data_IF_249115668434
#
_entry.id   IF_249115668434
#
_cell.length_a   1.000
_cell.length_b   1.000
_cell.length_c   1.000
_cell.angle_alpha   90.00
_cell.angle_beta   90.00
_cell.angle_gamma   90.00
#
_symmetry.space_group_name_H-M   'P 1'
#
loop_
_entity.id
_entity.type
_entity.pdbx_description
1 polymer ?
#
# COMPACT_ATOMS: atom_id res chain seq x y z
N UNK A 1 24.68 -72.79 -25.23
CA UNK A 1 25.40 -71.63 -25.16
C UNK A 1 24.84 -70.64 -24.83
N UNK A 2 24.94 -69.60 -24.01
CA UNK A 2 23.62 -68.51 -23.22
C UNK A 2 24.53 -67.23 -23.38
N UNK A 3 23.89 -66.51 -23.74
CA UNK A 3 24.53 -64.83 -23.76
C UNK A 3 24.02 -64.40 -22.45
N UNK A 4 25.59 -63.49 -22.17
CA UNK A 4 25.25 -62.87 -20.62
C UNK A 4 24.69 -61.10 -20.91
N UNK A 5 23.63 -60.82 -20.27
CA UNK A 5 23.27 -59.31 -20.36
C UNK A 5 23.90 -58.64 -19.36
N UNK A 6 24.65 -56.93 -20.09
CA UNK A 6 25.05 -56.14 -19.68
C UNK A 6 24.06 -55.50 -19.06
N UNK A 7 23.63 -55.24 -17.88
CA UNK A 7 23.02 -54.50 -17.61
C UNK A 7 23.78 -52.75 -17.40
N UNK A 8 23.25 -51.74 -17.76
CA UNK A 8 23.87 -50.40 -17.69
C UNK A 8 23.04 -49.68 -16.32
N UNK A 9 23.88 -49.71 -15.87
CA UNK A 9 23.03 -48.94 -14.29
C UNK A 9 23.23 -47.13 -14.64
N UNK A 10 22.16 -46.74 -15.07
CA UNK A 10 22.33 -44.70 -15.10
C UNK A 10 22.44 -44.35 -13.96
N UNK A 11 23.02 -43.87 -13.28
CA UNK A 11 23.46 -43.04 -11.60
C UNK A 11 22.85 -41.83 -12.19
N UNK A 12 21.71 -41.16 -11.78
CA UNK A 12 20.84 -39.48 -12.33
C UNK A 12 21.50 -39.05 -11.03
N UNK A 13 22.05 -38.57 -10.64
CA UNK A 13 22.03 -36.50 -9.58
C UNK A 13 21.24 -36.08 -9.52
N UNK A 14 20.36 -36.42 -8.77
CA UNK A 14 19.41 -35.60 -7.95
C UNK A 14 19.95 -34.55 -7.69
N UNK A 15 19.79 -33.24 -8.34
CA UNK A 15 19.84 -32.18 -7.66
C UNK A 15 18.99 -31.60 -7.22
N UNK A 16 19.11 -31.54 -5.29
CA UNK A 16 18.49 -31.14 -4.46
C UNK A 16 18.45 -29.34 -4.30
N UNK A 17 17.32 -29.07 -5.21
CA UNK A 17 17.50 -27.43 -4.99
C UNK A 17 17.22 -27.56 -3.42
N UNK A 18 17.64 -26.14 -2.70
CA UNK A 18 17.67 -26.02 -1.83
C UNK A 18 16.16 -24.91 -1.33
N UNK A 19 15.49 -24.79 -0.84
CA UNK A 19 14.37 -23.56 -0.83
C UNK A 19 15.18 -22.51 0.32
N UNK A 20 15.52 -21.18 -1.10
CA UNK A 20 15.92 -19.95 -0.38
C UNK A 20 14.85 -19.71 1.28
N UNK A 21 15.26 -19.97 1.96
CA UNK A 21 15.07 -19.20 2.85
C UNK A 21 14.46 -17.56 2.56
N UNK A 22 13.65 -17.16 2.64
CA UNK A 22 12.95 -15.80 2.59
C UNK A 22 12.87 -15.54 4.05
N UNK A 23 13.78 -14.13 4.50
CA UNK A 23 13.89 -13.98 5.62
C UNK A 23 13.51 -12.67 6.01
N UNK A 24 12.24 -12.86 6.43
CA UNK A 24 11.49 -11.44 7.06
C UNK A 24 11.86 -10.14 7.86
N UNK A 25 12.70 -9.12 7.18
CA UNK A 25 12.94 -8.12 8.32
C UNK A 25 11.95 -7.51 8.72
N UNK A 26 11.88 -7.38 10.31
CA UNK A 26 10.85 -6.36 11.20
C UNK A 26 12.08 -5.25 11.20
N UNK A 27 11.47 -3.80 10.38
CA UNK A 27 12.69 -2.88 10.77
C UNK A 27 11.79 -1.39 10.81
N UNK A 28 10.79 -1.57 11.18
CA UNK A 28 10.38 -0.02 10.82
C UNK A 28 10.86 1.22 11.80
N UNK A 29 11.23 1.84 11.99
CA UNK A 29 11.80 2.62 12.98
C UNK A 29 10.26 4.01 12.97
N UNK A 30 10.04 4.75 14.00
CA UNK A 30 9.08 5.32 14.20
C UNK A 30 10.09 6.81 13.98
N UNK A 31 9.45 7.93 12.95
CA UNK A 31 10.01 9.06 12.37
C UNK A 31 9.89 9.98 13.07
N UNK A 32 10.90 10.54 13.83
CA UNK A 32 10.66 11.91 14.51
C UNK A 32 9.48 12.54 13.56
N UNK A 33 9.02 13.95 14.33
CA UNK A 33 7.72 14.78 13.24
C UNK A 33 8.71 15.79 12.05
N UNK A 34 8.44 15.55 11.34
CA UNK A 34 8.75 15.93 10.03
C UNK A 34 10.06 15.42 9.12
N UNK A 35 10.36 14.68 9.64
CA UNK A 35 11.57 13.65 9.46
C UNK A 35 11.76 13.11 7.91
N UNK A 36 10.53 12.96 7.66
CA UNK A 36 9.95 12.28 5.97
C UNK A 36 10.29 13.65 5.07
N UNK A 37 10.02 14.73 6.15
CA UNK A 37 10.32 15.95 4.73
C UNK A 37 11.84 16.32 4.85
N UNK A 38 12.52 16.05 5.83
CA UNK A 38 13.85 16.37 5.71
C UNK A 38 14.63 14.96 4.90
N UNK A 39 14.34 13.62 5.38
CA UNK A 39 14.93 12.63 4.53
C UNK A 39 14.69 12.93 2.98
N UNK A 40 13.10 12.48 2.13
CA UNK A 40 12.86 12.48 1.30
C UNK A 40 13.49 14.66 -0.01
N UNK A 41 13.87 15.43 1.29
CA UNK A 41 14.74 16.29 -0.12
C UNK A 41 15.44 16.31 -0.56
N UNK A 42 15.27 16.26 -1.77
CA UNK A 42 16.31 15.61 -2.81
C UNK A 42 16.48 14.74 -3.43
N UNK A 43 14.94 13.64 -2.62
CA UNK A 43 15.16 12.16 -2.95
C UNK A 43 14.16 12.01 -3.80
N UNK A 44 13.60 10.49 -4.31
CA UNK A 44 12.29 10.73 -4.93
C UNK A 44 11.55 11.03 -4.09
N UNK A 45 10.96 12.25 -3.91
CA UNK A 45 9.43 12.49 -2.99
C UNK A 45 8.30 12.28 -4.02
N UNK A 46 7.32 11.46 -3.82
CA UNK A 46 6.12 11.14 -4.65
C UNK A 46 5.19 12.91 -4.06
N UNK A 47 5.08 13.21 -3.02
CA UNK A 47 4.44 14.01 -3.15
C UNK A 47 4.59 15.26 -4.01
N UNK A 48 5.58 15.46 -4.40
CA UNK A 48 5.99 16.49 -5.55
C UNK A 48 4.78 17.00 -6.76
N UNK A 49 4.64 18.15 -6.90
CA UNK A 49 3.82 18.94 -7.58
C UNK A 49 4.27 18.23 -9.47
N UNK A 50 5.58 17.82 -9.21
CA UNK A 50 5.53 17.10 -10.58
C UNK A 50 4.94 15.96 -10.79
N UNK A 51 4.97 15.09 -9.89
CA UNK A 51 3.55 13.75 -10.04
C UNK A 51 1.89 13.92 -10.45
N UNK A 52 1.50 15.27 -10.29
CA UNK A 52 0.25 15.93 -9.98
C UNK A 52 -0.47 15.58 -11.69
N UNK A 53 0.04 15.55 -12.34
CA UNK A 53 -0.34 14.54 -13.84
C UNK A 53 -0.68 13.08 -14.12
N UNK A 54 0.15 12.31 -12.79
CA UNK A 54 -0.09 11.12 -12.62
C UNK A 54 -1.58 10.96 -12.43
N UNK A 55 -2.15 11.39 -11.47
CA UNK A 55 -3.59 11.58 -10.78
C UNK A 55 -4.56 10.51 -11.94
N UNK A 56 -4.95 10.11 -11.61
CA UNK A 56 -6.02 9.00 -12.58
C UNK A 56 -5.63 8.76 -13.55
N UNK A 57 -4.09 8.06 -14.05
CA UNK A 57 -3.96 7.77 -14.76
C UNK A 57 -3.55 6.22 -14.30
N UNK A 58 -3.26 4.83 -14.91
CA UNK A 58 -3.03 3.93 -14.96
C UNK A 58 -1.24 3.83 -14.82
N UNK A 59 -0.28 4.11 -15.46
CA UNK A 59 1.09 4.48 -15.20
C UNK A 59 1.35 5.93 -15.62
N UNK A 60 2.39 6.08 -15.25
CA UNK A 60 3.26 7.77 -15.24
C UNK A 60 4.62 7.21 -15.37
N UNK A 61 5.20 8.63 -16.35
CA UNK A 61 6.98 8.17 -15.46
C UNK A 61 6.82 9.63 -15.65
N UNK A 62 7.78 10.16 -14.69
CA UNK A 62 8.36 11.24 -14.29
C UNK A 62 9.82 11.00 -13.86
N UNK A 63 10.62 11.99 -14.46
CA UNK A 63 11.91 12.14 -13.97
C UNK A 63 12.93 10.12 -13.92
N UNK A 64 12.51 9.44 -15.09
CA UNK A 64 12.83 8.39 -15.30
C UNK A 64 11.97 7.17 -14.71
N UNK A 65 11.33 7.54 -13.66
CA UNK A 65 10.85 6.63 -12.59
C UNK A 65 9.45 6.57 -13.05
N UNK A 66 8.77 4.67 -13.26
CA UNK A 66 7.58 4.59 -13.59
C UNK A 66 7.06 3.78 -12.61
N UNK A 67 5.63 4.84 -12.24
CA UNK A 67 4.87 4.37 -11.28
C UNK A 67 3.64 3.67 -12.28
N UNK A 68 2.96 2.70 -11.59
CA UNK A 68 1.92 1.97 -12.00
C UNK A 68 0.90 1.42 -10.93
N UNK A 69 -0.55 1.53 -11.08
CA UNK A 69 -1.49 0.80 -9.72
C UNK A 69 -2.12 -0.40 -10.73
N UNK A 70 -1.72 -1.69 -9.87
CA UNK A 70 -2.49 -3.02 -10.53
C UNK A 70 -3.49 -3.57 -9.55
N UNK A 71 -4.91 -4.02 -10.10
CA UNK A 71 -5.61 -4.44 -9.41
C UNK A 71 -5.72 -6.19 -9.45
N UNK A 72 -5.78 -6.44 -8.42
CA UNK A 72 -6.26 -8.30 -8.44
C UNK A 72 -7.81 -8.53 -8.73
N UNK A 73 -7.60 -9.40 -10.20
CA UNK A 73 -9.06 -9.76 -10.85
C UNK A 73 -9.44 -11.43 -10.66
N UNK A 74 -8.42 -11.96 -9.65
CA UNK A 74 -8.36 -13.44 -9.74
C UNK A 74 -6.59 -14.29 -9.46
N UNK A 75 -6.44 -15.16 -8.95
CA UNK A 75 -5.80 -15.64 -8.80
C UNK A 75 -4.00 -15.25 -9.56
N UNK A 76 -3.36 -14.65 -8.61
CA UNK A 76 -2.87 -14.08 -9.54
C UNK A 76 -2.37 -13.21 -10.49
N UNK A 77 -3.76 -12.78 -10.97
CA UNK A 77 -3.85 -12.50 -12.26
C UNK A 77 -3.67 -10.83 -11.72
N UNK A 78 -3.40 -9.57 -12.50
CA UNK A 78 -3.19 -8.30 -12.20
C UNK A 78 -4.09 -7.15 -13.25
N UNK A 79 -4.56 -6.78 -13.07
CA UNK A 79 -4.98 -5.95 -14.29
C UNK A 79 -4.70 -4.51 -13.97
N UNK A 80 -4.28 -3.48 -14.99
CA UNK A 80 -3.95 -1.90 -14.55
C UNK A 80 -5.27 -1.28 -13.80
N UNK A 81 -4.35 -0.66 -12.95
CA UNK A 81 -5.80 -0.02 -12.03
C UNK A 81 -5.53 1.49 -12.34
N UNK A 82 -6.34 2.60 -10.89
CA UNK A 82 -5.47 4.11 -11.67
C UNK A 82 -5.11 4.16 -10.37
N UNK A 83 -4.27 5.52 -10.95
CA UNK A 83 -3.49 5.99 -9.52
C UNK A 83 -3.74 7.13 -8.68
N UNK A 84 -3.92 7.07 -7.59
CA UNK A 84 -4.06 8.29 -6.70
C UNK A 84 -3.52 8.75 -6.16
N UNK A 85 -3.45 10.56 -6.52
CA UNK A 85 -2.20 11.32 -5.91
C UNK A 85 -2.25 12.23 -5.15
N UNK A 86 -1.99 12.64 -4.63
CA UNK A 86 -2.07 13.87 -3.70
C UNK A 86 -0.59 14.42 -3.16
N UNK A 87 -0.56 15.56 -2.82
CA UNK A 87 0.78 16.51 -2.08
C UNK A 87 1.12 16.61 -0.86
N UNK A 88 -0.25 15.83 -0.23
CA UNK A 88 0.52 15.27 1.68
C UNK A 88 0.49 13.76 1.52
N UNK A 89 0.66 12.76 0.81
CA UNK A 89 0.45 11.47 1.22
C UNK A 89 1.50 10.57 0.12
N UNK A 90 1.17 11.03 -1.04
CA UNK A 90 1.99 10.63 -1.88
C UNK A 90 0.98 10.04 -3.19
N UNK A 91 1.44 8.72 -3.32
CA UNK A 91 0.52 7.24 -4.10
C UNK A 91 0.01 6.38 -3.32
N UNK A 92 -1.48 6.18 -4.13
CA UNK A 92 -2.52 5.29 -3.89
C UNK A 92 -3.07 4.65 -5.18
N UNK A 93 -4.20 4.29 -4.86
CA UNK A 93 -4.60 3.51 -6.02
C UNK A 93 -6.56 4.22 -5.86
N UNK A 94 -6.39 4.27 -7.20
CA UNK A 94 -8.07 5.03 -7.05
C UNK A 94 -9.40 4.43 -7.80
N UNK A 95 -10.19 4.26 -6.91
CA UNK A 95 -11.12 3.27 -7.01
C UNK A 95 -10.87 1.89 -6.19
N UNK A 96 -10.87 2.17 -5.38
CA UNK A 96 -10.14 1.05 -4.42
C UNK A 96 -11.30 0.83 -3.40
N UNK A 97 -11.54 0.17 -2.79
CA UNK A 97 -12.34 0.44 -0.82
C UNK A 97 -11.77 2.13 -0.51
N UNK A 98 -10.61 2.21 -0.34
CA UNK A 98 -10.48 3.56 -0.05
C UNK A 98 -9.34 4.08 -1.30
N UNK A 99 -9.47 5.32 -1.25
CA UNK A 99 -9.47 6.21 -3.14
C UNK A 99 -7.53 6.43 -3.19
N UNK A 100 -7.16 6.28 -1.64
CA UNK A 100 -5.66 7.34 -1.75
C UNK A 100 -4.89 6.43 -0.72
N UNK A 101 -5.26 5.12 -0.65
CA UNK A 101 -4.65 4.35 0.09
C UNK A 101 -4.38 2.95 -1.35
N UNK A 102 -3.55 2.01 -0.48
CA UNK A 102 -3.73 0.22 -0.80
C UNK A 102 -3.86 -1.04 -0.74
N UNK A 103 -5.24 -1.10 -0.85
CA UNK A 103 -6.04 -2.12 -0.69
C UNK A 103 -5.22 -3.75 -0.76
N UNK A 104 -5.74 -5.00 0.10
CA UNK A 104 -5.46 -6.18 -0.19
C UNK A 104 -5.20 -6.38 -1.60
N UNK A 105 -6.39 -6.17 -2.66
CA UNK A 105 -6.14 -6.79 -3.76
C UNK A 105 -5.46 -5.60 -5.00
N UNK A 106 -4.82 -4.41 -4.30
CA UNK A 106 -4.32 -3.35 -5.03
C UNK A 106 -2.87 -3.78 -4.91
N UNK A 107 -1.82 -3.16 -5.66
CA UNK A 107 -0.37 -3.11 -5.26
C UNK A 107 -0.03 -1.70 -6.52
N UNK A 108 0.87 -0.96 -5.93
CA UNK A 108 1.68 0.19 -6.57
C UNK A 108 2.88 -0.62 -7.20
N UNK A 109 3.37 -0.28 -8.29
CA UNK A 109 5.07 -1.16 -8.81
C UNK A 109 5.59 0.79 -9.01
N UNK A 110 6.85 0.66 -8.32
CA UNK A 110 7.95 1.50 -8.58
C UNK A 110 8.75 1.11 -9.65
N UNK A 111 9.46 1.62 -10.73
CA UNK A 111 10.63 1.18 -11.73
C UNK A 111 11.57 2.18 -11.42
N UNK A 112 12.62 1.74 -11.23
CA UNK A 112 13.40 3.04 -11.06
C UNK A 112 14.51 2.49 -12.61
N UNK A 113 15.13 3.44 -13.34
CA UNK A 113 15.44 3.51 -14.71
C UNK A 113 16.87 2.38 -14.63
N UNK A 114 17.23 2.00 -13.76
CA UNK A 114 18.42 1.11 -13.13
C UNK A 114 18.19 0.52 -11.87
N UNK A 115 18.85 -0.52 -11.71
CA UNK A 115 19.09 -0.62 -10.29
C UNK A 115 19.72 0.16 -9.53
N UNK A 116 19.77 0.26 -8.44
CA UNK A 116 19.85 1.53 -7.61
C UNK A 116 19.80 0.98 -5.70
N UNK A 117 21.39 1.18 -4.91
CA UNK A 117 20.92 1.36 -4.34
C UNK A 117 19.77 2.01 -3.19
N UNK A 118 18.73 1.21 -2.32
CA UNK A 118 17.79 1.48 -1.44
C UNK A 118 17.93 1.48 -0.21
N UNK A 119 17.72 3.17 0.04
CA UNK A 119 18.29 3.83 1.72
C UNK A 119 16.87 3.68 2.44
N UNK A 120 15.91 3.70 2.03
CA UNK A 120 14.75 3.84 2.66
C UNK A 120 13.52 3.80 2.10
N UNK A 121 12.61 3.75 2.46
CA UNK A 121 11.16 4.20 1.84
C UNK A 121 10.19 5.20 2.80
N UNK A 122 9.49 5.94 2.57
CA UNK A 122 8.61 6.52 3.49
C UNK A 122 7.17 5.81 2.91
N UNK A 123 6.55 5.70 4.04
CA UNK A 123 4.99 5.48 4.12
C UNK A 123 4.09 6.45 4.84
N UNK A 124 2.78 7.06 4.60
CA UNK A 124 2.18 7.85 5.28
C UNK A 124 0.99 6.91 5.59
N UNK A 125 -0.09 7.79 6.59
CA UNK A 125 -1.28 7.01 6.60
C UNK A 125 -1.22 5.94 7.42
N UNK A 126 -0.57 5.08 7.95
CA UNK A 126 -0.15 3.74 8.83
C UNK A 126 -0.62 4.48 10.21
N UNK A 127 -1.89 3.81 10.46
CA UNK A 127 -2.00 4.02 11.60
C UNK A 127 -2.48 2.58 12.73
N UNK A 128 -2.53 2.52 13.75
CA UNK A 128 -3.71 1.78 14.47
C UNK A 128 -4.57 2.28 15.32
N UNK A 129 -5.92 1.17 15.43
CA UNK A 129 -7.17 0.92 16.15
C UNK A 129 -8.30 1.76 15.45
N UNK A 130 -7.65 2.07 13.72
CA UNK A 130 -8.52 2.78 12.75
C UNK A 130 -10.17 2.30 12.81
N UNK A 131 -10.05 0.80 12.48
CA UNK A 131 -11.57 -0.41 12.90
C UNK A 131 -12.13 0.37 13.76
N UNK A 132 -11.76 0.73 15.19
CA UNK A 132 -12.18 1.04 16.29
C UNK A 132 -12.96 2.24 16.33
N UNK A 133 -12.31 3.45 15.75
CA UNK A 133 -12.85 4.85 15.08
C UNK A 133 -13.80 4.85 14.75
N UNK A 134 -13.52 3.91 13.31
CA UNK A 134 -14.83 3.80 12.45
C UNK A 134 -15.55 3.01 12.70
N UNK A 135 -15.68 2.09 13.86
CA UNK A 135 -16.86 0.96 13.95
C UNK A 135 -17.31 1.24 15.23
N UNK A 136 -16.65 1.25 16.51
CA UNK A 136 -17.70 1.48 17.36
C UNK A 136 -17.51 -0.34 18.19
N UNK A 137 -16.48 -0.38 17.64
CA UNK A 137 -16.08 -1.99 18.27
C UNK A 137 -14.96 -1.88 18.92
N UNK A 138 -14.62 -3.03 20.20
CA UNK A 138 -13.53 -2.87 21.35
C UNK A 138 -12.57 -3.07 20.25
N UNK A 139 -11.75 -2.33 20.71
CA UNK A 139 -9.95 -2.24 20.33
C UNK A 139 -9.46 -3.95 20.33
N UNK A 140 -9.19 -4.58 19.09
CA UNK A 140 -8.89 -5.90 19.03
C UNK A 140 -6.95 -5.05 19.10
N UNK A 141 -6.27 -6.29 19.89
CA UNK A 141 -4.56 -6.04 18.72
C UNK A 141 -4.19 -6.68 17.87
N UNK A 142 -5.06 -6.88 16.65
CA UNK A 142 -4.86 -7.06 15.52
C UNK A 142 -5.26 -5.86 14.56
N UNK A 143 -5.92 -4.92 15.03
CA UNK A 143 -6.07 -3.41 14.28
C UNK A 143 -5.27 -2.86 13.91
N UNK A 144 -4.08 -3.28 12.98
CA UNK A 144 -2.59 -2.76 12.47
C UNK A 144 -2.62 -2.68 10.92
N UNK A 145 -2.29 -1.45 10.63
CA UNK A 145 -2.31 -1.67 9.20
C UNK A 145 -0.71 -2.31 8.80
N UNK A 146 -0.73 -2.83 7.55
CA UNK A 146 0.58 -3.45 7.13
C UNK A 146 1.00 -3.26 5.86
N UNK A 147 1.77 -2.58 5.98
CA UNK A 147 2.66 -2.51 4.36
C UNK A 147 3.60 -3.38 4.08
N UNK A 148 3.52 -3.89 3.04
CA UNK A 148 4.36 -5.30 2.22
C UNK A 148 4.70 -4.26 1.28
N UNK A 149 6.56 -4.98 0.79
CA UNK A 149 7.20 -4.04 0.06
C UNK A 149 7.80 -5.19 -0.12
N UNK A 150 7.60 -5.46 -1.42
CA UNK A 150 8.94 -6.33 -2.24
C UNK A 150 9.76 -5.89 -3.25
N UNK A 151 11.15 -5.93 -2.70
CA UNK A 151 11.86 -5.41 -3.51
C UNK A 151 12.88 -6.80 -4.61
N UNK A 152 12.81 -5.75 -5.57
CA UNK A 152 13.34 -6.81 -6.98
C UNK A 152 14.56 -5.99 -7.78
N UNK A 153 15.23 -6.96 -8.51
CA UNK A 153 16.59 -6.45 -8.87
C UNK A 153 16.28 -7.21 -10.23
N UNK A 154 16.06 -6.37 -11.30
CA UNK A 154 15.81 -7.28 -12.77
C UNK A 154 14.43 -8.09 -12.71
N UNK A 155 14.72 -9.31 -13.15
CA UNK A 155 13.98 -10.39 -12.79
C UNK A 155 13.63 -11.20 -11.06
N UNK A 156 15.04 -10.76 -10.88
CA UNK A 156 15.13 -11.51 -9.32
C UNK A 156 14.74 -10.84 -7.74
N UNK A 157 13.59 -11.50 -7.18
CA UNK A 157 13.37 -10.94 -5.97
C UNK A 157 14.26 -11.05 -5.00
N UNK A 158 14.57 -9.83 -4.55
CA UNK A 158 15.56 -9.74 -3.46
C UNK A 158 15.41 -9.88 -1.99
N UNK A 159 13.72 -10.24 -1.69
CA UNK A 159 12.97 -9.83 -0.65
C UNK A 159 11.97 -9.41 -0.16
N UNK A 160 11.42 -9.58 0.69
CA UNK A 160 9.89 -8.47 1.40
C UNK A 160 10.20 -8.05 2.99
N UNK A 161 9.87 -6.92 3.09
CA UNK A 161 9.91 -6.43 3.57
C UNK A 161 8.31 -5.94 3.95
N UNK A 162 8.03 -5.95 5.29
CA UNK A 162 6.81 -5.63 5.93
C UNK A 162 6.46 -4.52 7.24
N UNK A 163 6.80 -3.46 7.03
CA UNK A 163 5.58 -2.35 7.91
C UNK A 163 4.99 -2.50 8.52
N UNK A 164 4.65 -2.00 9.50
CA UNK A 164 3.30 -2.18 10.67
C UNK A 164 3.27 -0.96 11.27
N UNK A 165 1.93 -0.73 11.25
CA UNK A 165 1.71 1.01 11.57
C UNK A 165 2.05 1.09 13.24
N UNK A 166 2.14 2.12 13.79
CA UNK A 166 2.51 1.98 15.62
C UNK A 166 2.43 3.71 15.78
N UNK A 167 1.57 3.97 15.09
CA UNK A 167 0.70 5.42 15.32
C UNK A 167 -0.55 5.14 15.95
N UNK A 168 -1.08 5.74 16.65
CA UNK A 168 -2.64 5.30 16.86
C UNK A 168 -3.36 6.35 15.90
N UNK A 169 -4.37 6.62 15.71
CA UNK A 169 -5.28 7.39 14.46
C UNK A 169 -5.43 8.85 15.62
N UNK A 170 -5.00 9.98 15.56
CA UNK A 170 -5.37 11.06 15.88
C UNK A 170 -6.69 11.64 15.95
N UNK A 171 -6.83 11.60 17.16
CA UNK A 171 -8.54 12.54 17.34
C UNK A 171 -9.06 13.52 16.49
N UNK A 172 -8.14 14.61 15.94
CA UNK A 172 -7.99 15.73 14.68
C UNK A 172 -7.66 14.87 13.46
N UNK A 173 -8.46 14.57 12.33
CA UNK A 173 -7.92 14.62 11.28
C UNK A 173 -6.68 15.42 10.29
N UNK A 174 -5.32 14.57 10.08
CA UNK A 174 -4.57 15.36 9.82
C UNK A 174 -4.85 16.08 8.24
N UNK A 175 -5.61 15.68 7.21
CA UNK A 175 -6.17 15.80 5.89
C UNK A 175 -6.97 17.73 6.00
N UNK A 176 -7.73 17.00 6.89
CA UNK A 176 -8.80 18.09 7.53
C UNK A 176 -8.27 19.33 8.16
N UNK A 177 -6.85 19.11 8.85
CA UNK A 177 -6.01 20.23 9.92
C UNK A 177 -5.55 21.32 8.15
N UNK A 178 -4.74 20.73 7.26
CA UNK A 178 -4.60 21.06 6.31
C UNK A 178 -4.95 21.70 5.17
N UNK A 179 -5.99 21.49 5.28
CA UNK A 179 -6.96 21.91 3.81
C UNK A 179 -8.56 22.07 4.14
N UNK A 180 -9.16 23.32 4.33
CA UNK A 180 -11.05 22.87 4.86
C UNK A 180 -11.38 22.21 3.86
N UNK A 181 -11.05 21.79 2.48
CA UNK A 181 -11.92 21.55 1.27
C UNK A 181 -11.91 19.38 1.09
N UNK A 182 -10.83 19.04 2.49
CA UNK A 182 -10.98 17.84 2.61
C UNK A 182 -12.24 16.90 3.48
N UNK A 183 -13.01 16.38 3.13
CA UNK A 183 -14.00 15.53 4.17
C UNK A 183 -13.57 14.35 4.95
N UNK A 184 -13.97 14.64 6.12
CA UNK A 184 -13.46 13.76 6.96
C UNK A 184 -14.17 12.09 6.10
N UNK A 185 -13.55 11.11 5.89
CA UNK A 185 -14.27 9.81 5.20
C UNK A 185 -14.24 10.30 3.93
N UNK A 186 -14.00 11.22 3.18
CA UNK A 186 -13.98 11.67 1.95
C UNK A 186 -13.69 10.81 0.98
N UNK A 187 -12.58 9.97 1.47
CA UNK A 187 -11.93 8.43 0.68
C UNK A 187 -12.51 7.34 1.19
N UNK A 188 -13.32 6.72 1.83
CA UNK A 188 -13.74 5.76 2.20
C UNK A 188 -14.96 5.24 1.35
N UNK A 189 -14.79 4.68 0.39
CA UNK A 189 -15.65 3.59 -0.12
C UNK A 189 -16.75 2.91 0.35
N UNK A 190 -15.21 2.25 1.11
CA UNK A 190 -16.46 1.10 1.66
C UNK A 190 -14.73 0.09 2.30
N UNK A 191 -14.82 -0.40 3.28
CA UNK A 191 -13.77 -1.24 4.42
C UNK A 191 -13.98 -2.87 4.48
N UNK A 192 -12.53 -3.71 4.56
CA UNK A 192 -12.79 -5.02 4.16
C UNK A 192 -12.01 -5.06 5.73
N UNK A 193 -12.64 -6.17 6.27
CA UNK A 193 -12.45 -6.15 7.80
C UNK A 193 -11.98 -7.96 8.05
N UNK A 194 -10.96 -7.69 8.73
CA UNK A 194 -10.26 -9.64 8.27
C UNK A 194 -10.07 -9.83 10.07
N UNK A 195 -11.01 -10.66 10.73
CA UNK A 195 -10.99 -10.93 11.87
C UNK A 195 -10.98 -12.23 12.29
N UNK A 196 -9.62 -13.35 12.33
CA UNK A 196 -9.22 -14.50 12.21
C UNK A 196 -10.07 -15.31 10.81
N UNK A 197 -11.01 -15.86 11.26
CA UNK A 197 -11.74 -16.90 9.87
C UNK A 197 -12.87 -15.59 9.40
N UNK A 198 -13.27 -14.83 10.15
CA UNK A 198 -14.12 -14.35 9.71
C UNK A 198 -14.10 -12.74 8.77
N UNK A 199 -14.79 -12.85 7.51
CA UNK A 199 -14.48 -11.65 6.45
C UNK A 199 -15.69 -10.76 6.95
N UNK A 200 -15.69 -9.74 6.75
CA UNK A 200 -16.78 -8.38 6.90
C UNK A 200 -16.42 -7.44 6.05
N UNK A 201 -17.52 -6.76 5.78
CA UNK A 201 -17.54 -5.30 5.01
C UNK A 201 -17.90 -4.49 5.68
N UNK A 202 -17.71 -3.38 6.22
CA UNK A 202 -18.29 -2.24 6.80
C UNK A 202 -18.54 -1.01 5.06
N UNK A 203 -19.72 -1.16 5.16
CA UNK A 203 -20.29 -0.09 3.88
C UNK A 203 -21.52 0.43 4.45
N UNK A 204 -22.30 1.22 3.46
CA UNK A 204 -23.50 2.27 3.61
C UNK A 204 -24.55 1.44 4.26
N UNK A 205 -25.41 1.34 4.79
CA UNK A 205 -26.99 0.94 5.09
C UNK A 205 -28.00 1.11 3.70
N UNK A 206 -28.72 0.85 3.92
CA UNK A 206 -30.00 0.66 2.80
C UNK A 206 -29.92 2.60 2.17
N UNK A 207 -30.04 3.34 3.30
CA UNK A 207 -29.99 4.74 3.24
C UNK A 207 -29.09 5.54 2.91
N UNK A 208 -27.85 4.88 2.91
CA UNK A 208 -26.21 5.05 2.93
C UNK A 208 -25.79 6.56 4.04
N UNK A 209 -26.72 6.11 5.49
CA UNK A 209 -26.29 7.33 6.26
C UNK A 209 -25.79 6.87 7.02
N UNK A 210 -25.34 5.53 7.41
CA UNK A 210 -24.47 4.98 8.35
C UNK A 210 -23.76 3.85 7.86
N UNK A 211 -22.53 3.71 8.22
CA UNK A 211 -21.94 1.80 8.42
C UNK A 211 -22.58 1.28 9.02
N UNK A 212 -22.58 -0.43 8.42
CA UNK A 212 -22.55 -1.29 8.60
C UNK A 212 -21.54 -2.09 8.31
N UNK A 213 -22.02 -3.40 9.49
CA UNK A 213 -20.67 -4.50 8.97
C UNK A 213 -21.50 -5.36 8.77
N UNK A 214 -21.19 -6.14 7.14
CA UNK A 214 -21.86 -7.06 6.95
C UNK A 214 -20.84 -8.28 6.44
N UNK A 215 -21.15 -9.65 7.60
CA UNK A 215 -20.02 -10.59 7.24
C UNK A 215 -20.20 -10.99 5.28
N UNK A 216 -19.28 -11.36 4.75
CA UNK A 216 -18.85 -11.62 3.56
C UNK A 216 -19.22 -13.01 3.70
N UNK A 217 -18.24 -13.59 4.37
CA UNK A 217 -18.01 -15.42 4.38
C UNK A 217 -17.34 -15.49 5.34
N UNK A 218 -16.67 -16.92 5.86
CA UNK A 218 -15.68 -17.80 6.52
C UNK A 218 -14.95 -17.83 5.36
N UNK A 219 -13.40 -17.95 6.13
CA UNK A 219 -12.18 -18.31 5.25
C UNK A 219 -11.64 -19.26 5.87
N UNK A 220 -11.63 -20.34 5.70
CA UNK A 220 -10.87 -21.45 6.36
C UNK A 220 -9.66 -21.28 6.10
N UNK A 221 -9.23 -20.09 6.69
CA UNK A 221 -7.37 -19.89 6.86
C UNK A 221 -6.57 -20.85 7.00
N UNK A 222 -6.98 -22.20 7.29
CA UNK A 222 -5.88 -23.35 7.02
C UNK A 222 -6.04 -24.59 6.40
N UNK A 223 -6.52 -24.19 5.15
CA UNK A 223 -7.06 -24.75 4.05
C UNK A 223 -7.17 -24.03 2.79
N UNK A 224 -7.12 -23.01 2.96
CA UNK A 224 -6.52 -22.04 1.52
C UNK A 224 -4.81 -21.91 1.72
N UNK A 225 -4.68 -21.20 0.37
CA UNK A 225 -3.44 -20.65 0.08
C UNK A 225 -3.41 -19.16 0.39
N UNK A 226 -2.55 -18.29 0.81
CA UNK A 226 -2.81 -16.39 0.75
C UNK A 226 -3.33 -16.25 -0.65
N UNK A 227 -2.41 -16.65 -1.65
CA UNK A 227 -3.00 -15.87 -3.05
C UNK A 227 -4.53 -16.31 -3.26
N UNK A 228 -5.09 -17.47 -2.68
CA UNK A 228 -6.48 -18.34 -3.30
C UNK A 228 -7.30 -17.25 -2.54
N UNK A 229 -6.91 -16.79 -0.81
CA UNK A 229 -7.44 -15.97 -0.38
C UNK A 229 -8.05 -14.98 -0.66
N UNK A 230 -6.93 -13.79 -1.21
CA UNK A 230 -6.11 -12.90 -1.75
C UNK A 230 -7.57 -12.87 -2.82
N UNK A 231 -7.63 -13.69 -3.84
CA UNK A 231 -8.32 -13.69 -4.80
C UNK A 231 -9.67 -13.87 -4.65
N UNK A 232 -10.12 -14.37 -4.15
CA UNK A 232 -11.88 -14.67 -3.10
C UNK A 232 -12.19 -13.72 -2.56
N UNK A 233 -11.13 -12.77 -1.64
CA UNK A 233 -11.72 -11.31 -1.28
C UNK A 233 -11.65 -10.60 -2.45
N UNK A 234 -10.65 -10.16 -3.28
CA UNK A 234 -11.00 -9.45 -4.51
C UNK A 234 -12.47 -10.00 -5.48
N UNK A 235 -12.30 -11.06 -5.28
CA UNK A 235 -13.81 -11.44 -5.76
C UNK A 235 -14.93 -10.92 -5.14
N UNK A 236 -14.82 -10.91 -4.00
CA UNK A 236 -16.22 -10.36 -2.83
C UNK A 236 -16.34 -9.10 -3.33
N UNK A 237 -15.13 -8.34 -2.68
CA UNK A 237 -15.23 -6.47 -3.32
C UNK A 237 -15.33 -6.33 -4.52
N UNK A 238 -15.32 -7.23 -5.57
CA UNK A 238 -15.87 -6.53 -7.06
C UNK A 238 -17.17 -6.86 -7.11
N UNK A 239 -18.23 -7.53 -6.18
CA UNK A 239 -19.33 -7.90 -6.36
C UNK A 239 -20.69 -6.48 -6.02
N UNK A 240 -21.10 -5.55 -6.82
CA UNK A 240 -21.83 -4.55 -6.39
C UNK A 240 -23.22 -4.90 -5.85
N UNK A 241 -23.37 -5.96 -6.28
CA UNK A 241 -24.51 -6.99 -5.45
C UNK A 241 -24.72 -6.87 -4.13
N UNK A 242 -23.27 -6.88 -3.94
CA UNK A 242 -23.24 -7.27 -2.09
C UNK A 242 -22.55 -6.16 -1.48
N UNK A 243 -21.87 -5.30 -2.22
CA UNK A 243 -20.89 -3.96 -1.92
C UNK A 243 -20.90 -3.05 -2.29
N UNK A 244 -21.56 -2.05 -1.41
CA UNK A 244 -21.80 -0.68 -1.51
C UNK A 244 -20.69 0.49 -1.75
N UNK A 245 -20.41 1.37 -2.12
CA UNK A 245 -19.96 2.52 -1.57
C UNK A 245 -21.04 3.74 -0.70
N UNK A 246 -20.09 4.16 -0.16
CA UNK A 246 -20.27 5.02 0.32
C UNK A 246 -20.28 6.69 -0.33
N UNK A 247 -21.40 7.77 -0.55
CA UNK A 247 -21.33 8.77 -1.50
C UNK A 247 -20.39 9.62 -1.49
N UNK A 248 -20.15 9.94 -0.01
CA UNK A 248 -19.05 10.95 0.18
C UNK A 248 -17.67 10.38 -0.24
N UNK A 249 -17.28 8.79 0.13
CA UNK A 249 -15.80 8.63 -0.48
C UNK A 249 -15.30 8.73 -1.57
N UNK A 250 -16.02 9.79 -2.28
CA UNK A 250 -15.24 10.16 -3.71
C UNK A 250 -14.93 11.58 -3.66
N UNK A 251 -15.18 12.54 -2.68
CA UNK A 251 -15.44 13.38 -2.24
C UNK A 251 -13.56 14.42 -2.55
N UNK A 252 -12.64 13.28 -1.72
CA UNK A 252 -11.93 14.30 -1.88
C UNK A 252 -11.14 13.90 -3.38
N UNK A 253 -10.72 12.65 -3.32
CA UNK A 253 -10.24 12.13 -5.06
C UNK A 253 -11.12 13.38 -5.85
N UNK A 254 -12.56 13.52 -5.95
CA UNK A 254 -13.22 14.47 -7.03
C UNK A 254 -12.59 15.85 -7.03
N UNK A 255 -12.47 16.46 -5.77
CA UNK A 255 -11.56 17.57 -5.36
C UNK A 255 -10.43 17.64 -5.98
N UNK A 256 -9.45 16.73 -5.58
CA UNK A 256 -8.34 16.72 -6.21
C UNK A 256 -7.83 17.03 -7.95
N UNK A 257 -9.16 15.98 -8.57
CA UNK A 257 -8.97 16.06 -10.08
C UNK A 257 -9.66 17.24 -10.59
N UNK A 258 -10.08 18.24 -9.51
CA UNK A 258 -10.77 19.89 -9.90
C UNK A 258 -9.53 20.41 -9.79
N UNK A 259 -9.25 20.20 -8.87
CA UNK A 259 -7.95 21.44 -8.82
C UNK A 259 -6.49 20.86 -8.89
N UNK A 260 -6.14 19.85 -9.75
CA UNK A 260 -5.02 19.38 -10.44
C UNK A 260 -4.40 20.74 -11.31
N UNK A 261 -5.13 21.38 -11.55
CA UNK A 261 -4.66 22.58 -12.67
C UNK A 261 -4.40 23.65 -11.61
N UNK A 262 -4.82 23.98 -10.66
CA UNK A 262 -4.32 25.33 -9.90
C UNK A 262 -2.74 25.30 -9.05
N UNK A 263 -2.33 25.19 -9.76
CA UNK A 263 -0.60 24.80 -9.22
C UNK A 263 -0.77 25.51 -7.90
N UNK A 264 -1.14 26.54 -7.63
CA UNK A 264 -0.98 27.51 -6.40
C UNK A 264 -1.35 26.76 -5.58
N UNK A 265 -2.66 26.14 -5.69
CA UNK A 265 -3.62 25.99 -4.98
C UNK A 265 -3.16 24.11 -4.10
N UNK A 266 -2.23 23.30 -5.23
CA UNK A 266 -1.98 22.34 -4.84
C UNK A 266 -0.44 23.07 -4.12
N UNK A 267 0.54 23.77 -4.06
CA UNK A 267 1.32 24.18 -3.62
C UNK A 267 1.21 25.10 -2.14
N UNK A 268 0.17 25.17 -2.30
CA UNK A 268 -0.23 25.75 -0.83
C UNK A 268 -0.95 24.38 0.42
N UNK A 269 -1.33 23.79 -0.38
CA UNK A 269 -1.87 22.07 0.24
C UNK A 269 -0.60 21.95 0.66
N UNK A 270 0.85 21.54 -0.01
CA UNK A 270 1.87 20.91 0.14
C UNK A 270 2.37 21.26 1.16
N UNK A 271 2.87 22.93 1.19
CA UNK A 271 3.13 23.73 1.87
C UNK A 271 2.95 23.18 3.72
N UNK A 272 1.16 23.71 3.91
CA UNK A 272 0.99 23.75 4.54
C UNK A 272 0.86 22.46 5.17
N UNK A 273 0.88 20.86 4.48
CA UNK A 273 1.54 19.52 4.94
C UNK A 273 2.57 19.70 5.71
N UNK A 274 4.11 20.06 5.13
CA UNK A 274 4.93 20.22 5.72
C UNK A 274 5.48 21.05 6.61
N UNK A 275 4.57 22.08 7.13
CA UNK A 275 4.24 22.99 8.25
C UNK A 275 3.82 22.57 9.55
N UNK A 276 2.69 21.41 8.92
CA UNK A 276 2.19 20.73 10.29
C UNK A 276 2.79 19.91 10.44
N UNK A 277 3.50 18.85 9.73
CA UNK A 277 4.54 17.92 10.27
C UNK A 277 5.91 18.25 11.04
N UNK A 278 6.16 19.53 10.70
CA UNK A 278 7.29 20.15 11.59
C UNK A 278 7.19 20.94 12.34
N UNK A 279 6.29 21.59 12.62
CA UNK A 279 5.59 22.80 13.80
C UNK A 279 4.66 22.22 14.64
N UNK A 280 3.66 22.01 14.27
CA UNK A 280 2.34 21.59 14.74
C UNK A 280 2.86 20.16 15.56
N UNK A 281 3.59 19.33 15.24
CA UNK A 281 3.44 17.89 15.70
C UNK A 281 2.48 17.20 15.65
N UNK A 282 1.60 17.49 14.49
CA UNK A 282 0.96 16.26 14.15
C UNK A 282 1.16 15.52 13.43
N UNK A 283 1.50 14.12 13.14
CA UNK A 283 1.40 12.89 11.93
C UNK A 283 0.55 12.88 11.64
N UNK A 284 0.50 12.32 10.46
CA UNK A 284 -0.02 11.69 9.30
C UNK A 284 0.12 10.03 9.19
N UNK A 285 0.37 9.45 9.99
CA UNK A 285 0.86 8.06 10.11
C UNK A 285 2.54 7.64 9.45
N UNK A 286 3.01 9.17 9.21
CA UNK A 286 4.69 8.92 8.85
C UNK A 286 5.57 7.78 8.90
N UNK A 287 5.18 6.63 8.42
CA UNK A 287 6.68 5.56 8.94
C UNK A 287 7.92 5.50 7.65
N UNK A 288 8.76 5.49 8.49
CA UNK A 288 10.42 5.53 7.76
C UNK A 288 10.14 3.68 7.90
N UNK A 289 10.92 3.18 6.77
CA UNK A 289 11.65 1.83 6.50
C UNK A 289 13.51 2.55 6.15
N UNK A 290 14.62 1.70 6.38
CA UNK A 290 15.68 1.93 6.25
C UNK A 290 16.21 0.19 6.29
N UNK A 291 17.05 -0.04 5.03
CA UNK A 291 17.15 -1.30 5.16
C UNK A 291 18.02 -1.50 6.08
N UNK A 292 18.75 -2.76 6.93
CA UNK A 292 19.84 -2.89 7.59
C UNK A 292 21.22 -3.56 6.56
N UNK A 293 20.91 -4.35 5.55
CA UNK A 293 21.91 -4.09 4.77
C UNK A 293 21.81 -3.23 3.34
N UNK A 294 22.87 -3.75 2.11
CA UNK A 294 22.82 -2.74 1.15
C UNK A 294 21.75 -3.50 -0.02
N UNK A 295 20.66 -2.88 0.04
CA UNK A 295 19.52 -3.40 -0.99
C UNK A 295 19.57 -3.18 -1.91
N UNK A 296 19.75 -3.75 -3.17
CA UNK A 296 19.88 -2.94 -4.73
C UNK A 296 18.19 -3.06 -5.67
N UNK A 297 17.82 -2.53 -5.79
CA UNK A 297 16.22 -2.77 -6.38
C UNK A 297 16.35 -2.00 -7.65
N UNK A 298 15.57 -2.21 -9.02
CA UNK A 298 15.23 -1.53 -9.71
C UNK A 298 13.75 -1.52 -10.29
N UNK A 299 12.99 -2.67 -9.16
CA UNK A 299 11.07 -2.67 -8.92
C UNK A 299 11.05 -2.69 -7.70
N UNK A 300 10.50 -1.91 -7.17
CA UNK A 300 9.71 -2.07 -6.03
C UNK A 300 8.59 -2.07 -6.34
N UNK A 301 8.05 -3.26 -5.40
CA UNK A 301 6.68 -3.65 -5.75
C UNK A 301 5.66 -3.17 -3.81
N UNK A 302 4.65 -2.52 -3.60
CA UNK A 302 3.67 -2.00 -2.65
C UNK A 302 2.52 -2.67 -2.70
N UNK A 303 2.06 -3.50 -1.36
CA UNK A 303 0.71 -4.03 -1.52
C UNK A 303 0.32 -4.18 0.11
N UNK A 304 -0.75 -4.46 -0.28
CA UNK A 304 -1.43 -4.99 1.93
C UNK A 304 -1.30 -6.30 1.90
N UNK A 305 -1.30 -7.27 3.19
CA UNK A 305 -1.63 -8.66 3.50
C UNK A 305 -3.29 -8.53 3.17
N UNK A 306 -3.51 -9.45 3.68
CA UNK A 306 -5.04 -10.25 3.48
C UNK A 306 -5.26 -10.42 5.39
N UNK A 307 -4.41 -9.82 6.27
CA UNK A 307 -5.18 -9.51 7.61
C UNK A 307 -5.39 -8.43 8.10
N UNK A 308 -4.99 -7.58 7.11
CA UNK A 308 -5.46 -6.25 7.87
C UNK A 308 -5.81 -4.96 7.14
N UNK A 309 -6.84 -3.74 7.94
CA UNK A 309 -6.78 -2.64 7.48
C UNK A 309 -5.53 -2.33 6.22
N UNK A 310 -5.69 -1.98 5.36
CA UNK A 310 -4.70 -1.77 4.03
C UNK A 310 -4.40 -0.31 3.47
N UNK A 311 -4.53 0.48 4.60
CA UNK A 311 -4.71 1.97 4.98
C UNK A 311 -3.83 3.00 4.60
N UNK A 312 -2.86 2.37 3.70
CA UNK A 312 -1.58 3.13 3.86
C UNK A 312 -1.31 4.12 2.18
N UNK A 313 -0.44 4.83 2.30
CA UNK A 313 -0.04 5.44 0.83
C UNK A 313 1.48 5.59 0.91
N UNK A 314 1.93 5.90 0.04
CA UNK A 314 3.38 5.27 -0.86
C UNK A 314 4.24 7.08 -0.60
N UNK A 315 4.67 7.59 0.07
CA UNK A 315 5.25 8.92 -0.01
C UNK A 315 6.12 9.58 -0.80
N UNK A 316 7.43 8.38 -0.75
CA UNK A 316 8.79 8.40 -1.35
C UNK A 316 10.05 7.25 -0.97
N UNK A 317 11.03 7.05 -1.72
CA UNK A 317 11.79 6.49 -1.65
C UNK A 317 13.37 7.44 -1.66
N UNK A 318 14.35 6.73 -0.74
CA UNK A 318 15.21 8.00 -0.19
C UNK A 318 16.45 6.24 -1.04
N UNK A 319 17.20 7.07 -2.11
CA UNK A 319 18.22 6.22 -2.87
C UNK A 319 19.48 6.96 -2.45
N UNK A 320 20.50 5.79 -2.34
CA UNK A 320 21.76 5.88 -1.92
C UNK A 320 22.86 6.09 -3.06
N UNK A 321 23.63 7.40 -3.36
CA UNK A 321 24.46 7.02 -4.21
C UNK A 321 25.83 5.86 -4.39
N UNK A 322 25.73 5.30 -5.41
CA UNK A 322 26.66 3.76 -5.44
C UNK A 322 28.54 4.37 -5.50
N UNK A 323 28.77 4.37 -4.10
CA UNK A 323 29.86 4.87 -3.51
C UNK A 323 30.69 4.56 -5.05
N UNK A 324 31.33 5.29 -5.91
CA UNK A 324 32.42 5.07 -6.90
C UNK A 324 33.49 4.23 -7.11
#
# INVERSE_FOLDING_TARGET
MAPRLLSKIALSLGLCALPLAVWAQEAAFVAQPGQIDVDLRGQMDFRNLAFRDCLDQPECAVGGVVIAAERQVGPGVWEPARLYWDPIDGFGVLGGQQNDEIDVDERLVVRLPEPRVVGGVWLSDLFIGEGARYQGWPESDEDVELADIDLWQTATHQGRVRVTGVFELPDDPFNAAVAEMFVEDGDLLNRVIVQGPELSVLMPDEEKQRGVVRPLTRIDVAQTTSAEDEALVAALLNDPEKIRAFDDGRENAATLLEIRKEMQRLSDIQQSAEARRTVGDLSNGELGWTPQDRLIADRLVFGAGYQTSSDYSVAGIVLQEVAP
#
